data_IF_548512079754
#
_entry.id   IF_548512079754
#
_cell.length_a   1.000
_cell.length_b   1.000
_cell.length_c   1.000
_cell.angle_alpha   90.00
_cell.angle_beta   90.00
_cell.angle_gamma   90.00
#
_symmetry.space_group_name_H-M   'P 1'
#
loop_
_entity.id
_entity.type
_entity.pdbx_description
1 polymer ?
#
# COMPACT_ATOMS: atom_id res chain seq x y z
N UNK A 1 -5.57 -22.24 -5.42
CA UNK A 1 -6.41 -21.60 -5.88
C UNK A 1 -7.11 -20.82 -4.90
N UNK A 2 -7.46 -19.53 -4.96
CA UNK A 2 -8.26 -18.94 -4.21
C UNK A 2 -9.87 -18.74 -4.77
N UNK A 3 -10.51 -19.84 -3.90
CA UNK A 3 -12.42 -19.28 -4.19
C UNK A 3 -12.85 -18.23 -3.80
N UNK A 4 -13.45 -17.51 -5.01
CA UNK A 4 -14.46 -16.11 -4.67
C UNK A 4 -15.57 -17.05 -4.57
N UNK A 5 -16.22 -16.47 -3.54
CA UNK A 5 -17.91 -16.70 -3.18
C UNK A 5 -18.76 -15.86 -3.72
N UNK A 6 -19.54 -16.14 -4.84
CA UNK A 6 -20.30 -15.22 -5.78
C UNK A 6 -21.52 -15.86 -5.35
N UNK A 7 -21.06 -17.49 -4.91
CA UNK A 7 -22.87 -17.80 -4.88
C UNK A 7 -22.56 -18.42 -3.44
N UNK A 8 -23.16 -17.99 -2.14
CA UNK A 8 -22.87 -18.80 -0.97
C UNK A 8 -23.02 -20.07 -0.75
N UNK A 9 -22.53 -20.53 0.10
CA UNK A 9 -22.69 -21.92 0.20
C UNK A 9 -24.06 -22.89 1.31
N UNK A 10 -24.59 -23.93 0.27
CA UNK A 10 -26.13 -23.95 0.40
C UNK A 10 -26.89 -23.09 0.14
N UNK A 11 -27.05 -22.16 -0.91
CA UNK A 11 -28.12 -21.53 -1.78
C UNK A 11 -29.01 -21.95 -1.69
N UNK A 12 -29.00 -23.13 -2.28
CA UNK A 12 -30.20 -24.01 -2.56
C UNK A 12 -30.36 -25.25 -1.41
N UNK A 13 -29.75 -25.42 -0.90
CA UNK A 13 -30.22 -26.36 0.64
C UNK A 13 -30.53 -26.28 1.70
N UNK A 14 -31.43 -26.80 2.61
CA UNK A 14 -32.11 -26.39 3.25
C UNK A 14 -30.75 -25.81 4.53
N UNK A 15 -31.12 -24.83 5.06
CA UNK A 15 -30.82 -23.69 6.10
C UNK A 15 -31.63 -23.55 7.34
N UNK A 16 -31.36 -23.39 8.39
CA UNK A 16 -31.97 -22.76 9.57
C UNK A 16 -30.82 -21.72 10.14
N UNK A 17 -31.64 -20.25 10.40
CA UNK A 17 -31.39 -19.34 10.86
C UNK A 17 -30.26 -19.42 12.33
N UNK A 18 -29.35 -19.28 12.63
CA UNK A 18 -28.66 -19.46 13.59
C UNK A 18 -28.57 -18.06 14.65
N UNK A 19 -29.82 -18.61 16.14
CA UNK A 19 -29.30 -16.97 16.71
C UNK A 19 -27.90 -16.73 17.44
N UNK A 20 -28.18 -15.32 17.51
CA UNK A 20 -26.67 -15.07 18.05
C UNK A 20 -26.79 -15.16 19.60
N UNK A 21 -28.01 -15.28 20.67
CA UNK A 21 -27.67 -14.96 21.91
C UNK A 21 -27.74 -16.60 22.56
N UNK A 22 -27.47 -17.20 23.61
CA UNK A 22 -26.90 -18.13 24.11
C UNK A 22 -28.63 -18.83 24.15
N UNK A 23 -28.46 -19.95 23.83
CA UNK A 23 -29.90 -20.95 23.80
C UNK A 23 -29.64 -21.50 24.95
N UNK A 24 -31.05 -21.41 25.85
CA UNK A 24 -31.15 -22.02 26.92
C UNK A 24 -31.08 -23.59 27.31
N UNK A 25 -31.67 -24.33 25.95
CA UNK A 25 -31.85 -25.57 25.91
C UNK A 25 -30.30 -26.40 25.25
N UNK A 26 -29.06 -25.44 25.60
CA UNK A 26 -27.84 -25.77 24.89
C UNK A 26 -27.73 -25.65 23.22
N UNK A 27 -28.59 -25.72 22.34
CA UNK A 27 -28.63 -25.15 20.99
C UNK A 27 -27.19 -24.25 20.74
N UNK A 28 -26.92 -24.35 19.48
CA UNK A 28 -25.58 -23.91 18.88
C UNK A 28 -26.10 -22.20 18.59
N UNK A 29 -25.33 -21.57 18.93
CA UNK A 29 -25.35 -19.77 18.43
C UNK A 29 -24.44 -19.43 17.97
N UNK A 30 -24.44 -18.25 17.66
CA UNK A 30 -23.17 -17.08 17.20
C UNK A 30 -22.13 -16.92 18.57
N UNK A 31 -23.01 -16.57 19.50
CA UNK A 31 -22.30 -16.07 20.75
C UNK A 31 -21.27 -17.89 21.09
N UNK A 32 -22.13 -18.64 21.34
CA UNK A 32 -21.85 -19.58 22.55
C UNK A 32 -21.19 -20.91 21.46
N UNK A 33 -21.34 -21.09 19.93
CA UNK A 33 -21.03 -21.98 19.32
C UNK A 33 -21.67 -23.44 19.54
N UNK A 34 -21.26 -24.81 19.22
CA UNK A 34 -21.22 -25.78 19.70
C UNK A 34 -21.07 -25.77 20.86
N UNK A 35 -21.70 -26.01 21.83
CA UNK A 35 -21.74 -26.16 23.19
C UNK A 35 -21.12 -27.82 23.80
N UNK A 36 -21.17 -27.74 25.51
CA UNK A 36 -20.74 -29.24 25.52
C UNK A 36 -21.47 -29.89 25.27
N UNK A 37 -22.50 -30.43 25.17
CA UNK A 37 -24.24 -31.11 24.81
C UNK A 37 -23.45 -31.98 22.95
N UNK A 38 -22.72 -31.32 22.66
CA UNK A 38 -22.06 -31.48 20.78
C UNK A 38 -20.81 -32.43 21.05
N UNK A 39 -20.09 -32.65 22.55
CA UNK A 39 -19.11 -33.45 22.37
C UNK A 39 -19.29 -34.45 23.41
N UNK A 40 -20.64 -34.59 23.73
CA UNK A 40 -20.75 -35.84 24.87
C UNK A 40 -20.95 -37.23 23.80
N UNK A 41 -20.83 -38.51 24.27
CA UNK A 41 -21.40 -39.51 23.94
C UNK A 41 -22.56 -39.88 23.35
N UNK A 42 -22.83 -40.15 21.80
CA UNK A 42 -24.05 -40.16 21.72
C UNK A 42 -24.81 -41.36 21.49
N UNK A 43 -24.10 -42.35 21.88
CA UNK A 43 -24.38 -43.86 22.49
C UNK A 43 -24.60 -43.90 23.69
N UNK A 44 -24.61 -43.45 24.62
CA UNK A 44 -24.25 -43.56 26.04
C UNK A 44 -25.12 -42.31 26.66
N UNK A 45 -25.66 -41.19 26.89
CA UNK A 45 -25.74 -39.78 27.29
C UNK A 45 -26.81 -39.19 26.08
N UNK A 46 -28.08 -39.64 26.93
CA UNK A 46 -29.39 -39.20 26.58
C UNK A 46 -29.44 -37.40 26.53
N UNK A 47 -28.80 -36.41 26.72
CA UNK A 47 -28.42 -35.16 26.80
C UNK A 47 -27.39 -34.83 25.73
N UNK A 48 -26.89 -35.95 24.69
CA UNK A 48 -25.76 -35.68 23.76
C UNK A 48 -26.59 -34.92 22.54
N UNK A 49 -25.95 -33.95 22.27
CA UNK A 49 -26.48 -33.11 20.56
C UNK A 49 -25.95 -33.41 19.41
N UNK A 50 -26.63 -33.65 17.99
CA UNK A 50 -26.09 -34.20 16.90
C UNK A 50 -25.90 -32.16 15.93
N UNK A 51 -24.40 -32.46 15.38
CA UNK A 51 -24.65 -31.37 14.71
C UNK A 51 -25.40 -31.61 13.17
N UNK A 52 -26.66 -30.80 13.54
CA UNK A 52 -27.59 -30.38 12.70
C UNK A 52 -27.24 -29.96 11.34
N UNK A 53 -27.46 -30.84 9.98
CA UNK A 53 -26.66 -30.44 8.89
C UNK A 53 -27.44 -29.13 8.53
N UNK A 54 -28.79 -28.61 8.39
CA UNK A 54 -29.57 -27.81 8.18
C UNK A 54 -28.90 -25.90 9.17
N UNK A 55 -28.17 -26.47 10.37
CA UNK A 55 -27.66 -25.62 11.34
C UNK A 55 -26.27 -25.01 10.51
N UNK A 56 -25.13 -25.79 10.54
CA UNK A 56 -24.15 -26.40 9.75
C UNK A 56 -24.12 -25.33 8.58
N UNK A 57 -24.99 -25.94 7.56
CA UNK A 57 -25.49 -25.02 6.44
C UNK A 57 -25.49 -23.53 6.45
N UNK A 58 -26.18 -23.44 7.58
CA UNK A 58 -27.16 -22.23 7.80
C UNK A 58 -25.56 -20.98 8.38
N UNK A 59 -24.80 -21.68 9.21
CA UNK A 59 -23.67 -21.13 9.56
C UNK A 59 -22.46 -20.50 8.29
N UNK A 60 -22.24 -21.81 7.55
CA UNK A 60 -21.56 -21.58 6.40
C UNK A 60 -21.99 -20.68 4.94
N UNK A 61 -23.30 -20.95 5.19
CA UNK A 61 -24.15 -19.83 4.11
C UNK A 61 -23.81 -18.23 4.65
N UNK A 62 -23.98 -18.23 6.12
CA UNK A 62 -24.11 -16.58 6.47
C UNK A 62 -22.20 -16.51 6.22
N UNK A 63 -21.42 -17.33 6.76
CA UNK A 63 -19.80 -16.67 6.38
C UNK A 63 -19.52 -16.70 4.92
N UNK A 64 -20.00 -17.47 3.98
CA UNK A 64 -19.69 -17.50 2.57
C UNK A 64 -20.18 -16.25 2.14
N UNK A 65 -21.38 -15.64 2.65
CA UNK A 65 -22.23 -14.20 2.01
C UNK A 65 -21.81 -13.57 2.30
N UNK A 66 -20.98 -13.44 3.89
CA UNK A 66 -20.71 -12.00 4.06
C UNK A 66 -19.11 -11.71 3.82
N UNK A 67 -17.95 -12.74 3.03
CA UNK A 67 -16.78 -12.37 2.45
C UNK A 67 -17.48 -12.39 1.12
N UNK A 68 -18.10 -12.83 0.75
CA UNK A 68 -18.32 -12.76 -0.75
C UNK A 68 -19.19 -11.82 -1.31
N UNK A 69 -20.14 -10.62 -0.26
CA UNK A 69 -19.60 -9.23 -0.21
C UNK A 69 -18.75 -8.52 -0.02
N UNK A 70 -18.14 -9.11 0.63
CA UNK A 70 -16.60 -8.17 0.57
C UNK A 70 -15.89 -7.90 -0.51
N UNK A 71 -15.64 -9.79 -1.21
CA UNK A 71 -14.98 -9.77 -2.15
C UNK A 71 -15.59 -8.99 -3.64
N UNK A 72 -16.99 -9.02 -3.25
CA UNK A 72 -18.02 -8.37 -4.95
C UNK A 72 -17.78 -6.85 -4.97
N UNK A 73 -17.75 -6.48 -3.62
CA UNK A 73 -18.01 -4.75 -3.51
C UNK A 73 -16.34 -4.30 -2.92
N UNK A 74 -15.90 -5.08 -2.33
CA UNK A 74 -14.40 -4.64 -1.44
C UNK A 74 -14.44 -3.77 0.01
N UNK A 75 -15.78 -3.90 0.20
CA UNK A 75 -16.35 -3.71 1.26
C UNK A 75 -17.60 -4.23 1.89
N UNK A 76 -17.66 -4.34 3.32
CA UNK A 76 -19.35 -4.89 3.99
C UNK A 76 -20.23 -4.21 3.46
N UNK A 77 -21.00 -4.68 2.97
CA UNK A 77 -22.32 -4.01 2.72
C UNK A 77 -22.64 -2.99 4.25
N UNK A 78 -23.54 -2.29 3.85
CA UNK A 78 -23.88 -1.15 5.44
C UNK A 78 -25.39 -2.63 5.84
N UNK A 79 -25.99 -2.86 7.06
CA UNK A 79 -27.04 -3.44 7.48
C UNK A 79 -27.49 -2.97 8.78
N UNK A 80 -28.65 -3.11 8.98
CA UNK A 80 -29.21 -2.55 10.04
C UNK A 80 -29.27 -2.92 11.71
N UNK A 81 -28.56 -4.54 11.34
CA UNK A 81 -28.22 -4.92 12.33
C UNK A 81 -26.77 -5.06 12.55
N UNK A 82 -26.04 -4.65 12.23
CA UNK A 82 -24.32 -3.86 11.45
C UNK A 82 -24.49 -2.79 12.56
N UNK A 83 -25.43 -2.57 13.18
CA UNK A 83 -25.42 -0.84 14.25
C UNK A 83 -24.65 -0.83 15.52
N UNK A 84 -24.02 -0.55 15.96
CA UNK A 84 -23.54 0.56 15.96
C UNK A 84 -22.13 0.52 15.16
N UNK A 85 -21.91 1.44 14.13
CA UNK A 85 -20.91 1.13 13.43
C UNK A 85 -19.40 2.06 13.99
N UNK A 86 -18.52 1.82 14.25
CA UNK A 86 -17.45 2.10 14.82
C UNK A 86 -17.00 3.60 13.97
N UNK A 87 -16.54 4.77 14.57
CA UNK A 87 -15.51 5.70 13.96
C UNK A 87 -15.07 5.39 12.39
N UNK A 88 -14.66 5.92 11.50
CA UNK A 88 -13.97 5.17 10.03
C UNK A 88 -14.61 3.88 9.40
N UNK A 89 -15.68 2.99 10.41
CA UNK A 89 -16.33 2.00 9.61
C UNK A 89 -16.39 2.72 8.24
N UNK A 90 -15.85 1.21 7.29
CA UNK A 90 -16.48 1.60 5.64
C UNK A 90 -17.44 0.79 5.24
N UNK A 91 -18.46 0.90 4.91
CA UNK A 91 -19.74 0.37 3.82
C UNK A 91 -19.85 0.87 2.98
N UNK A 92 -20.55 -0.82 1.93
CA UNK A 92 -21.02 -0.43 0.73
C UNK A 92 -22.80 -0.11 1.20
N UNK A 93 -23.60 0.51 0.20
CA UNK A 93 -24.59 1.21 0.44
C UNK A 93 -25.14 2.08 -0.44
N UNK A 94 -26.51 1.57 -1.14
CA UNK A 94 -26.78 2.30 -2.60
C UNK A 94 -26.11 2.80 -3.44
N UNK A 95 -25.14 1.64 -3.84
CA UNK A 95 -23.97 1.95 -4.82
C UNK A 95 -23.03 2.76 -4.53
N UNK A 96 -22.82 3.20 -3.41
CA UNK A 96 -21.68 3.81 -3.26
C UNK A 96 -20.60 3.55 -1.75
N UNK A 97 -19.61 3.93 -1.34
CA UNK A 97 -18.81 4.05 -0.74
C UNK A 97 -18.75 4.66 0.68
N UNK A 98 -18.97 4.70 1.79
CA UNK A 98 -19.67 5.42 2.78
C UNK A 98 -18.83 5.28 4.15
N UNK A 99 -17.83 5.97 4.91
CA UNK A 99 -17.47 5.88 5.55
C UNK A 99 -17.82 6.56 7.00
N UNK A 100 -17.91 6.28 8.09
CA UNK A 100 -18.29 6.68 9.42
C UNK A 100 -17.33 7.86 9.84
N UNK A 101 -18.23 8.81 10.55
CA UNK A 101 -17.39 10.30 10.80
C UNK A 101 -17.55 10.06 12.31
N UNK A 102 -18.59 9.45 12.91
CA UNK A 102 -18.54 9.43 14.65
C UNK A 102 -18.48 7.72 15.20
N UNK A 103 -18.24 8.03 16.49
CA UNK A 103 -18.35 6.84 16.97
C UNK A 103 -19.54 5.98 17.72
N UNK A 104 -19.99 4.54 17.48
CA UNK A 104 -21.23 4.39 17.61
C UNK A 104 -22.24 5.14 16.69
N UNK A 105 -22.18 4.66 15.43
CA UNK A 105 -23.12 5.35 14.05
C UNK A 105 -24.03 4.79 14.03
N UNK A 106 -25.44 4.94 14.46
CA UNK A 106 -26.67 4.13 14.63
C UNK A 106 -27.46 4.71 13.00
N UNK A 107 -26.83 5.90 12.49
CA UNK A 107 -27.57 6.14 11.17
C UNK A 107 -27.59 5.98 9.85
N UNK A 108 -28.35 5.20 9.30
CA UNK A 108 -28.27 4.56 7.35
C UNK A 108 -27.40 5.97 6.98
N UNK A 109 -26.66 5.29 5.86
CA UNK A 109 -25.40 6.29 5.01
C UNK A 109 -25.95 7.39 4.11
N UNK A 110 -25.82 8.29 4.73
CA UNK A 110 -26.67 9.60 4.14
C UNK A 110 -25.52 10.96 4.00
N UNK A 111 -25.26 11.30 3.23
CA UNK A 111 -24.36 12.60 3.26
C UNK A 111 -24.64 13.68 4.40
N UNK A 112 -23.38 13.72 5.00
CA UNK A 112 -23.47 14.64 6.34
C UNK A 112 -22.71 14.81 7.52
N UNK A 113 -23.24 14.85 8.93
CA UNK A 113 -22.44 14.70 9.79
C UNK A 113 -21.69 13.35 10.50
N UNK A 114 -22.48 12.61 9.73
CA UNK A 114 -22.15 11.15 10.42
C UNK A 114 -21.56 10.18 9.59
N UNK A 115 -21.59 10.50 8.03
CA UNK A 115 -20.92 9.78 7.07
C UNK A 115 -20.40 10.56 6.25
N UNK A 116 -19.05 10.14 5.28
CA UNK A 116 -19.22 11.00 4.67
C UNK A 116 -18.53 9.98 3.08
N UNK A 117 -19.42 10.57 1.76
CA UNK A 117 -18.77 9.66 0.74
C UNK A 117 -17.43 9.50 -0.03
N UNK A 118 -17.18 8.02 0.21
CA UNK A 118 -16.11 8.12 -0.56
C UNK A 118 -16.02 7.74 -1.95
N UNK A 119 -15.93 8.74 -2.16
CA UNK A 119 -16.06 9.36 -3.77
C UNK A 119 -14.91 8.26 -5.10
N UNK A 120 -15.28 7.52 -5.75
CA UNK A 120 -14.44 6.93 -7.07
C UNK A 120 -13.18 7.65 -7.71
N UNK A 121 -13.57 9.00 -7.79
CA UNK A 121 -13.22 10.13 -8.70
C UNK A 121 -13.42 11.19 -7.76
N UNK A 122 -12.24 11.86 -7.79
CA UNK A 122 -11.75 13.04 -7.38
C UNK A 122 -12.22 14.37 -8.25
N UNK A 123 -13.30 14.92 -8.31
CA UNK A 123 -13.25 16.29 -9.06
C UNK A 123 -12.08 17.31 -8.36
N UNK A 124 -11.82 18.22 -9.48
CA UNK A 124 -10.59 19.17 -8.72
C UNK A 124 -11.18 19.86 -7.78
N UNK A 125 -12.74 20.39 -7.94
CA UNK A 125 -13.49 21.42 -6.77
C UNK A 125 -13.55 20.73 -5.23
N UNK A 126 -13.20 18.86 -4.89
CA UNK A 126 -13.06 18.83 -4.00
C UNK A 126 -11.68 18.49 -3.68
N UNK A 127 -10.34 18.78 -4.12
CA UNK A 127 -9.30 19.06 -3.57
C UNK A 127 -8.67 20.36 -3.04
N UNK A 128 -9.76 21.42 -3.45
CA UNK A 128 -8.94 22.67 -3.44
C UNK A 128 -7.85 22.88 -4.62
N UNK A 129 -7.50 22.68 -5.73
CA UNK A 129 -6.54 22.04 -6.41
C UNK A 129 -7.63 23.40 -7.71
N UNK A 130 -6.67 24.85 -7.92
CA UNK A 130 -6.96 25.44 -9.01
C UNK A 130 -6.41 24.18 -10.26
N UNK A 131 -7.33 24.59 -11.35
CA UNK A 131 -7.07 24.06 -12.80
C UNK A 131 -5.99 25.15 -12.94
N UNK A 132 -5.15 25.19 -14.17
CA UNK A 132 -4.23 26.53 -14.27
C UNK A 132 -4.85 27.58 -15.06
N UNK A 133 -6.33 27.49 -15.64
CA UNK A 133 -7.40 28.48 -15.75
C UNK A 133 -7.86 29.48 -14.77
N UNK A 134 -8.07 29.02 -13.67
CA UNK A 134 -8.62 29.18 -12.07
C UNK A 134 -7.51 30.01 -11.56
N UNK A 135 -6.53 29.27 -11.31
CA UNK A 135 -5.15 30.07 -11.03
C UNK A 135 -4.72 31.56 -12.20
N UNK A 136 -4.87 31.30 -13.17
CA UNK A 136 -4.42 32.55 -13.94
C UNK A 136 -5.58 33.81 -13.93
N UNK A 137 -6.67 33.35 -13.32
CA UNK A 137 -7.68 34.28 -13.10
C UNK A 137 -8.01 34.53 -11.27
N UNK A 138 -7.45 34.04 -10.67
CA UNK A 138 -7.50 34.25 -8.88
C UNK A 138 -6.26 34.71 -8.78
N UNK A 139 -5.33 34.50 -9.13
CA UNK A 139 -3.84 34.98 -8.74
C UNK A 139 -3.16 35.96 -10.27
N UNK A 140 -2.93 37.50 -9.68
CA UNK A 140 -2.40 38.64 -10.48
C UNK A 140 -1.44 37.97 -11.48
N UNK A 141 -1.39 38.57 -12.96
CA UNK A 141 -0.63 37.63 -13.60
C UNK A 141 0.87 38.50 -13.83
N UNK A 142 1.98 37.18 -13.54
CA UNK A 142 3.26 37.94 -13.13
C UNK A 142 3.62 38.73 -14.28
N UNK A 143 3.56 40.05 -14.04
CA UNK A 143 3.86 40.80 -14.96
C UNK A 143 3.51 42.06 -15.29
N UNK A 144 2.76 43.14 -14.26
CA UNK A 144 2.63 44.26 -14.39
C UNK A 144 2.78 45.14 -12.69
N UNK A 145 4.27 45.06 -11.97
CA UNK A 145 4.38 45.69 -10.76
C UNK A 145 4.70 46.96 -10.87
N UNK A 146 3.73 47.88 -10.79
CA UNK A 146 4.34 49.41 -10.56
C UNK A 146 5.73 49.34 -9.21
N UNK A 147 6.46 50.07 -9.93
CA UNK A 147 7.61 50.13 -8.62
C UNK A 147 7.30 50.89 -7.57
N UNK A 148 7.58 50.23 -6.37
CA UNK A 148 7.34 50.95 -5.32
C UNK A 148 8.04 52.81 -5.51
N UNK A 149 7.14 53.88 -5.50
CA UNK A 149 7.37 55.19 -5.50
C UNK A 149 7.17 56.46 -6.20
N UNK A 150 6.28 56.10 -6.97
CA UNK A 150 5.70 57.25 -7.42
C UNK A 150 4.66 57.42 -7.78
N UNK A 151 4.22 58.80 -7.15
CA UNK A 151 2.86 59.80 -7.51
C UNK A 151 2.84 60.17 -9.04
N UNK A 152 1.87 60.26 -9.19
CA UNK A 152 0.75 60.54 -10.62
C UNK A 152 1.55 61.15 -11.78
N UNK A 153 0.88 60.30 -12.78
CA UNK A 153 1.93 60.40 -13.96
C UNK A 153 1.54 61.67 -14.71
N UNK A 154 2.58 62.55 -15.67
CA UNK A 154 3.00 63.84 -15.79
C UNK A 154 1.93 64.66 -16.68
N UNK A 155 0.34 63.05 -17.19
CA UNK A 155 -0.29 63.89 -17.82
C UNK A 155 -1.99 63.77 -16.92
N UNK A 156 -1.75 63.23 -15.70
CA UNK A 156 -2.55 63.75 -14.63
C UNK A 156 -2.70 64.86 -14.04
N UNK A 157 -0.85 65.21 -13.77
CA UNK A 157 -0.16 66.46 -13.04
C UNK A 157 -1.08 67.81 -14.36
N UNK A 158 -0.83 67.32 -15.18
CA UNK A 158 -0.80 68.97 -16.29
C UNK A 158 -2.73 69.11 -16.69
N UNK A 159 -3.45 68.25 -15.65
CA UNK A 159 -4.97 68.74 -16.11
C UNK A 159 -5.82 69.30 -14.67
N UNK A 160 -4.93 68.63 -13.74
CA UNK A 160 -5.52 68.78 -12.44
C UNK A 160 -4.98 70.03 -11.20
N UNK A 161 -4.04 70.56 -11.71
CA UNK A 161 -3.13 72.07 -11.35
C UNK A 161 -3.64 73.12 -12.16
N UNK A 162 -3.66 74.36 -11.60
CA UNK A 162 -3.67 75.47 -12.67
C UNK A 162 -1.96 76.21 -12.89
N UNK A 163 -1.93 76.32 -14.05
CA UNK A 163 -1.07 76.60 -14.35
C UNK A 163 -0.86 78.18 -13.65
N UNK A 164 0.86 78.52 -12.90
CA UNK A 164 1.31 79.46 -11.73
C UNK A 164 1.68 80.44 -13.16
N UNK A 165 0.35 82.06 -13.31
CA UNK A 165 1.09 83.09 -14.26
C UNK A 165 -0.16 83.47 -14.55
N UNK A 166 -1.48 83.74 -14.47
CA UNK A 166 -2.69 84.36 -15.27
C UNK A 166 -3.23 84.60 -14.38
N UNK A 167 -3.23 85.75 -14.13
CA UNK A 167 -4.13 86.90 -13.23
C UNK A 167 -4.21 88.23 -14.02
N UNK A 168 -5.24 87.93 -14.89
CA UNK A 168 -6.11 89.12 -15.16
C UNK A 168 -7.52 88.83 -16.12
N UNK A 169 -8.22 88.99 -16.38
CA UNK A 169 -9.41 89.52 -17.17
C UNK A 169 -9.51 90.43 -16.79
N UNK A 170 -9.97 91.18 -17.66
CA UNK A 170 -10.89 92.78 -17.88
C UNK A 170 -10.39 93.94 -17.42
N UNK A 171 -10.25 94.38 -18.96
CA UNK A 171 -9.99 95.89 -19.06
C UNK A 171 -11.27 96.62 -18.68
N UNK A 172 -10.85 97.64 -17.16
CA UNK A 172 -11.68 98.93 -17.11
C UNK A 172 -10.84 100.32 -17.17
N UNK A 173 -11.07 100.97 -17.51
CA UNK A 173 -10.10 102.70 -17.69
C UNK A 173 -11.01 103.67 -16.58
N UNK A 174 -10.02 104.03 -15.64
CA UNK A 174 -10.40 105.10 -14.88
C UNK A 174 -8.86 106.03 -14.33
N UNK A 175 -8.93 107.06 -15.32
CA UNK A 175 -8.69 108.05 -14.72
C UNK A 175 -7.64 108.64 -13.65
N UNK A 176 -6.20 109.38 -14.06
CA UNK A 176 -5.45 109.59 -13.32
C UNK A 176 -5.72 111.29 -12.60
N UNK A 177 -6.35 111.09 -11.85
CA UNK A 177 -6.80 112.15 -10.87
C UNK A 177 -7.37 112.36 -9.39
N UNK A 178 -7.65 111.54 -9.34
CA UNK A 178 -8.71 111.69 -8.10
C UNK A 178 -8.43 110.74 -6.70
N UNK A 179 -7.35 110.87 -6.76
CA UNK A 179 -6.66 110.03 -5.09
C UNK A 179 -7.34 110.96 -3.81
N UNK A 180 -7.72 110.59 -3.05
CA UNK A 180 -8.09 111.06 -1.56
C UNK A 180 -6.97 111.35 -0.72
N UNK A 181 -6.82 112.76 -0.65
CA UNK A 181 -5.87 112.87 0.30
C UNK A 181 -5.66 112.18 1.49
N UNK A 182 -4.29 111.91 2.17
CA UNK A 182 -4.11 110.98 3.30
C UNK A 182 -5.26 111.37 4.34
N UNK A 183 -5.61 112.39 4.64
CA UNK A 183 -6.58 112.42 6.06
C UNK A 183 -7.72 112.29 5.79
N UNK A 184 -8.37 112.51 4.50
CA UNK A 184 -9.29 111.59 3.85
C UNK A 184 -9.73 110.27 4.13
N UNK A 185 -8.92 109.80 3.79
CA UNK A 185 -8.34 107.79 4.15
C UNK A 185 -8.56 107.35 5.47
N UNK A 186 -8.21 108.02 6.24
CA UNK A 186 -7.84 107.58 7.97
C UNK A 186 -9.68 107.95 8.14
N UNK A 187 -10.27 108.41 7.95
CA UNK A 187 -11.81 108.70 8.46
C UNK A 187 -12.58 107.99 7.76
N UNK A 188 -12.71 107.53 6.35
CA UNK A 188 -13.72 106.37 6.10
C UNK A 188 -13.24 104.78 6.27
N UNK A 189 -12.12 104.11 6.71
CA UNK A 189 -12.02 102.85 6.46
C UNK A 189 -11.00 102.67 7.92
N UNK A 190 -11.41 101.31 8.39
CA UNK A 190 -10.51 101.35 9.33
C UNK A 190 -9.30 101.22 9.46
N UNK A 191 -8.36 101.58 10.60
CA UNK A 191 -6.82 101.51 10.16
C UNK A 191 -6.33 99.76 10.56
N UNK A 192 -5.70 99.93 9.38
CA UNK A 192 -4.83 99.03 9.00
C UNK A 192 -4.43 98.44 10.12
N UNK A 193 -4.85 96.86 10.67
CA UNK A 193 -3.75 95.79 11.45
C UNK A 193 -4.44 95.39 11.94
N UNK A 194 -6.14 95.57 12.52
CA UNK A 194 -6.96 95.14 12.83
C UNK A 194 -8.03 94.22 12.25
N UNK A 195 -7.68 93.16 11.60
CA UNK A 195 -8.60 91.75 10.39
C UNK A 195 -8.86 90.90 11.47
N UNK A 196 -9.38 90.65 12.49
CA UNK A 196 -9.79 89.53 13.10
C UNK A 196 -11.19 90.00 13.22
N UNK A 197 -12.37 89.16 12.86
CA UNK A 197 -13.95 89.14 12.95
C UNK A 197 -13.92 88.92 14.86
N UNK A 198 -14.97 89.64 15.52
CA UNK A 198 -15.07 88.91 16.74
C UNK A 198 -15.91 87.22 16.96
N UNK A 199 -14.33 86.33 17.19
CA UNK A 199 -15.35 85.26 17.59
C UNK A 199 -14.41 85.00 17.95
N UNK A 200 -14.61 83.27 19.19
CA UNK A 200 -13.88 82.42 20.26
C UNK A 200 -12.82 82.66 19.31
N UNK A 201 -11.91 82.95 19.05
CA UNK A 201 -10.51 81.81 18.46
C UNK A 201 -9.48 81.79 19.90
N UNK A 202 -9.32 80.73 19.68
CA UNK A 202 -8.25 79.89 20.81
C UNK A 202 -7.17 80.78 20.61
N UNK A 203 -6.42 81.52 21.69
CA UNK A 203 -5.23 82.47 21.28
C UNK A 203 -4.13 80.77 21.29
N UNK A 204 -2.65 81.26 20.57
CA UNK A 204 -1.65 79.90 20.11
C UNK A 204 -1.83 79.19 21.85
N UNK A 205 -1.33 79.98 23.21
CA UNK A 205 -1.54 79.60 24.38
C UNK A 205 -2.76 78.40 24.63
N UNK A 206 -3.82 79.27 24.33
CA UNK A 206 -5.24 78.38 24.57
C UNK A 206 -5.21 76.69 23.73
N UNK A 207 -4.63 76.66 22.63
CA UNK A 207 -4.42 76.04 21.55
C UNK A 207 -3.50 75.05 21.84
N UNK A 208 -2.19 75.29 22.38
CA UNK A 208 -1.07 74.50 22.91
C UNK A 208 -1.60 73.97 23.87
N UNK A 209 -2.11 74.52 24.95
CA UNK A 209 -2.29 73.91 26.39
C UNK A 209 -3.75 72.96 26.32
N UNK A 210 -4.88 73.03 24.97
CA UNK A 210 -5.94 72.04 24.46
C UNK A 210 -5.45 71.23 23.87
N UNK A 211 -4.15 71.41 23.64
CA UNK A 211 -3.80 69.95 23.04
C UNK A 211 -2.90 69.13 23.27
N UNK A 212 -2.44 69.95 24.45
CA UNK A 212 -1.18 69.15 25.34
C UNK A 212 -2.36 68.47 26.55
N UNK A 213 -3.40 68.68 26.74
CA UNK A 213 -4.52 68.05 27.64
C UNK A 213 -4.85 66.95 26.70
N UNK A 214 -4.89 66.90 25.31
CA UNK A 214 -5.47 65.91 24.78
C UNK A 214 -4.15 64.40 24.73
N UNK A 215 -3.33 65.17 24.65
CA UNK A 215 -2.46 64.09 24.28
C UNK A 215 -0.93 64.51 25.27
N UNK A 216 -1.07 64.09 27.15
CA UNK A 216 0.35 64.46 27.58
C UNK A 216 1.10 63.45 27.12
N UNK A 217 2.44 63.72 26.18
CA UNK A 217 3.53 63.32 25.91
C UNK A 217 4.40 62.46 26.78
N UNK A 218 4.12 63.23 28.17
CA UNK A 218 4.78 62.55 29.15
C UNK A 218 4.26 61.30 29.84
N UNK A 219 3.09 61.37 29.59
CA UNK A 219 2.69 60.24 30.14
C UNK A 219 2.45 58.90 29.15
N UNK A 220 3.66 58.63 28.13
CA UNK A 220 3.20 58.15 27.06
C UNK A 220 4.73 56.97 27.89
N UNK A 221 4.53 55.46 28.05
CA UNK A 221 5.77 55.06 28.38
C UNK A 221 6.72 54.38 26.81
N UNK A 222 7.99 54.16 27.18
CA UNK A 222 8.85 53.75 25.88
C UNK A 222 8.83 51.70 26.46
N UNK A 223 8.57 51.35 27.21
CA UNK A 223 9.15 50.05 27.33
C UNK A 223 7.05 49.51 28.51
N UNK A 224 7.58 48.05 28.82
CA UNK A 224 6.63 47.51 29.32
C UNK A 224 6.77 47.73 30.97
N UNK A 225 5.41 47.60 31.55
CA UNK A 225 5.42 48.04 32.73
C UNK A 225 3.89 47.73 33.18
N UNK A 226 3.70 48.22 34.69
CA UNK A 226 2.22 48.06 35.78
C UNK A 226 1.57 49.12 35.57
N UNK A 227 2.18 50.21 34.83
CA UNK A 227 1.69 51.82 35.20
C UNK A 227 -0.22 51.40 34.78
N UNK A 228 -1.30 52.39 35.32
CA UNK A 228 -2.08 52.46 35.21
C UNK A 228 -2.98 54.05 35.08
N UNK A 229 -1.40 54.67 34.64
CA UNK A 229 -2.04 56.09 34.36
C UNK A 229 -1.36 56.16 32.91
N UNK A 230 -0.20 55.82 32.52
CA UNK A 230 0.63 55.84 31.46
C UNK A 230 -0.01 54.86 30.05
N UNK A 231 0.01 55.04 29.21
CA UNK A 231 -0.36 55.03 27.91
C UNK A 231 1.23 54.36 27.51
N UNK A 232 0.92 53.41 26.59
CA UNK A 232 2.56 52.44 25.90
C UNK A 232 2.39 53.05 25.06
N UNK A 233 3.20 53.40 23.89
CA UNK A 233 3.92 53.26 22.57
C UNK A 233 3.75 52.59 22.23
N UNK A 234 3.49 52.79 20.42
CA UNK A 234 3.27 51.85 19.62
C UNK A 234 4.43 51.41 19.66
N UNK A 235 5.74 51.94 20.02
CA UNK A 235 6.76 50.52 19.67
C UNK A 235 7.12 49.71 20.67
N UNK A 236 6.94 50.55 21.91
CA UNK A 236 6.85 49.58 22.96
C UNK A 236 5.77 48.15 23.24
N UNK A 237 4.50 48.72 22.49
CA UNK A 237 3.50 47.49 22.37
C UNK A 237 4.05 46.00 21.16
N UNK A 238 4.73 47.29 20.16
CA UNK A 238 4.80 45.95 19.11
C UNK A 238 6.43 45.16 19.83
N UNK A 239 7.18 45.87 20.33
CA UNK A 239 8.42 45.02 21.00
C UNK A 239 8.22 43.84 21.71
N UNK A 240 7.05 44.88 22.67
CA UNK A 240 6.79 43.42 24.14
C UNK A 240 6.02 42.34 22.79
N UNK A 241 5.04 42.67 22.29
CA UNK A 241 4.32 41.50 21.56
C UNK A 241 5.22 41.06 20.49
N UNK A 242 6.41 40.86 19.84
CA UNK A 242 7.45 40.49 19.53
C UNK A 242 8.38 39.43 20.57
N UNK A 243 8.36 39.95 21.60
CA UNK A 243 9.59 39.14 22.45
C UNK A 243 8.56 38.29 23.22
N UNK A 244 6.74 38.63 23.51
CA UNK A 244 5.79 37.24 24.21
C UNK A 244 5.94 36.02 23.05
N UNK A 245 5.88 36.26 21.58
CA UNK A 245 6.45 35.13 20.62
C UNK A 245 7.41 35.22 20.08
N UNK A 246 8.65 34.66 20.53
CA UNK A 246 10.03 34.97 20.50
C UNK A 246 10.28 32.97 19.71
N UNK A 247 9.88 32.90 18.87
CA UNK A 247 9.98 31.63 18.03
C UNK A 247 11.62 31.23 18.20
N UNK A 248 12.39 31.64 18.24
CA UNK A 248 13.58 31.40 18.89
C UNK A 248 13.83 30.72 19.30
N UNK A 249 13.21 31.18 20.49
CA UNK A 249 13.57 30.42 21.97
C UNK A 249 12.36 29.00 22.20
N UNK A 250 11.64 28.88 21.33
CA UNK A 250 10.89 28.01 21.05
C UNK A 250 10.45 27.25 20.59
N UNK A 251 11.26 27.26 19.48
CA UNK A 251 11.87 26.82 18.53
C UNK A 251 13.07 26.95 17.54
N UNK A 252 14.36 26.69 18.45
CA UNK A 252 15.80 27.32 17.54
C UNK A 252 15.88 26.51 16.83
N UNK A 253 16.97 26.88 15.89
CA UNK A 253 17.46 26.27 14.39
C UNK A 253 18.47 24.70 15.27
N UNK A 254 17.73 23.97 14.06
CA UNK A 254 17.67 22.52 14.54
C UNK A 254 17.16 21.93 15.03
N UNK A 255 16.09 22.72 15.66
CA UNK A 255 14.54 21.83 16.36
C UNK A 255 14.12 21.25 15.16
N UNK A 256 13.72 19.43 15.24
CA UNK A 256 12.76 19.05 15.08
C UNK A 256 11.28 18.75 15.30
N UNK A 257 10.19 19.20 14.35
CA UNK A 257 8.84 19.09 14.70
C UNK A 257 8.88 18.00 13.95
N UNK A 258 7.24 17.71 14.41
CA UNK A 258 6.40 16.57 13.74
C UNK A 258 4.63 17.10 13.59
N UNK A 259 4.41 17.06 12.36
CA UNK A 259 3.14 17.26 12.46
C UNK A 259 1.76 15.98 11.63
N UNK A 260 0.74 15.50 12.77
CA UNK A 260 0.14 14.32 12.16
C UNK A 260 -0.81 15.19 11.10
N UNK A 261 -0.68 16.41 10.42
CA UNK A 261 -1.23 16.32 9.39
C UNK A 261 -0.46 17.47 8.72
N UNK A 262 -0.99 16.98 7.00
CA UNK A 262 -0.11 18.36 6.34
C UNK A 262 -0.25 20.00 6.38
N UNK A 263 0.96 19.77 7.01
CA UNK A 263 1.01 21.32 7.90
C UNK A 263 2.76 21.38 7.22
N UNK A 264 3.18 22.55 6.55
CA UNK A 264 3.90 23.32 6.15
C UNK A 264 4.52 24.62 7.03
N UNK A 265 5.49 24.30 8.00
CA UNK A 265 5.73 24.80 9.36
C UNK A 265 6.10 26.34 8.17
N UNK A 266 6.95 26.34 7.57
CA UNK A 266 7.29 27.63 6.38
C UNK A 266 5.77 28.99 6.51
N UNK A 267 4.57 28.52 5.95
CA UNK A 267 3.20 28.88 6.05
C UNK A 267 3.06 29.43 7.35
N UNK A 268 3.21 27.92 8.83
CA UNK A 268 2.87 28.72 9.67
C UNK A 268 3.33 29.44 10.69
N UNK A 269 4.61 29.84 10.57
CA UNK A 269 5.60 30.34 11.21
C UNK A 269 6.57 31.41 10.21
N UNK A 270 5.65 32.54 10.22
CA UNK A 270 6.04 33.36 9.12
C UNK A 270 7.50 34.07 9.61
N UNK A 271 8.42 33.91 8.81
CA UNK A 271 9.99 35.00 9.54
C UNK A 271 11.07 33.63 9.81
N UNK A 272 9.94 32.20 9.27
CA UNK A 272 11.24 31.00 9.88
C UNK A 272 11.53 30.36 8.60
N UNK A 273 12.40 29.49 8.22
CA UNK A 273 12.85 28.67 7.42
C UNK A 273 12.59 27.12 8.06
N UNK A 274 12.39 26.11 7.11
CA UNK A 274 12.02 24.75 7.37
C UNK A 274 12.43 23.64 6.66
N UNK A 275 13.33 22.80 6.59
CA UNK A 275 13.29 21.56 5.66
C UNK A 275 12.70 20.47 5.83
N UNK A 276 12.28 20.02 5.21
CA UNK A 276 11.68 18.62 5.01
C UNK A 276 12.71 17.33 5.75
N UNK A 277 12.13 16.53 6.19
CA UNK A 277 13.34 15.28 6.82
C UNK A 277 13.23 14.33 5.93
N UNK A 278 11.96 14.22 4.84
CA UNK A 278 12.30 13.25 4.06
C UNK A 278 11.03 11.93 4.74
N UNK A 279 10.81 11.39 2.94
CA UNK A 279 9.54 10.34 3.26
C UNK A 279 10.56 8.99 4.13
N UNK A 280 9.17 8.36 4.24
CA UNK A 280 9.45 6.61 4.93
C UNK A 280 10.90 6.28 5.30
N UNK A 281 10.96 7.25 6.57
CA UNK A 281 11.77 6.87 7.18
C UNK A 281 12.18 7.00 8.68
N UNK A 282 12.39 5.93 9.56
CA UNK A 282 12.48 5.58 11.27
C UNK A 282 13.54 6.56 11.36
N UNK A 283 13.20 7.56 13.28
CA UNK A 283 14.22 8.36 13.49
C UNK A 283 15.21 7.01 14.27
N UNK A 284 16.38 7.89 14.22
CA UNK A 284 17.89 6.61 14.94
C UNK A 284 18.00 7.95 16.04
N UNK A 285 18.87 8.30 16.61
CA UNK A 285 19.98 8.89 17.35
C UNK A 285 21.34 8.99 16.88
N UNK A 286 21.42 10.48 16.82
CA UNK A 286 22.64 10.39 16.06
C UNK A 286 23.64 10.07 17.37
N UNK A 287 24.87 10.28 16.62
CA UNK A 287 26.47 9.95 17.58
C UNK A 287 26.43 10.98 18.79
N UNK A 288 26.69 11.05 20.30
CA UNK A 288 26.99 12.00 21.07
C UNK A 288 27.65 13.61 20.55
N UNK A 289 28.76 12.96 19.33
CA UNK A 289 29.66 13.94 18.45
C UNK A 289 29.16 15.00 18.03
N UNK A 290 27.80 14.38 17.11
CA UNK A 290 27.02 14.79 16.01
C UNK A 290 27.59 15.17 14.73
N UNK A 291 28.60 14.21 14.26
CA UNK A 291 29.26 13.06 13.34
C UNK A 291 28.54 13.13 12.37
N UNK A 292 27.27 12.04 12.65
CA UNK A 292 26.54 11.70 11.69
C UNK A 292 25.39 12.15 11.75
N UNK A 293 24.52 13.16 12.22
CA UNK A 293 23.58 14.38 12.22
C UNK A 293 23.05 14.51 10.95
N UNK A 294 21.66 14.23 10.76
CA UNK A 294 21.04 14.30 9.40
C UNK A 294 21.64 13.16 8.30
N UNK A 295 22.48 12.18 8.61
CA UNK A 295 22.70 11.07 7.79
C UNK A 295 21.37 10.48 7.51
N UNK A 296 21.34 9.45 6.51
CA UNK A 296 20.24 8.73 6.00
C UNK A 296 20.82 7.44 5.54
N UNK A 297 20.31 6.04 5.40
CA UNK A 297 20.11 5.19 4.92
C UNK A 297 19.30 4.16 5.25
N UNK A 298 19.46 2.63 5.06
CA UNK A 298 18.71 1.81 5.30
C UNK A 298 17.55 1.43 3.82
N UNK A 299 16.62 0.48 4.11
CA UNK A 299 15.69 0.23 2.91
C UNK A 299 14.62 -0.81 3.47
N UNK A 300 13.20 -0.41 2.93
CA UNK A 300 12.26 -1.43 3.53
C UNK A 300 12.07 -2.91 3.39
N UNK A 301 12.87 -3.27 2.61
CA UNK A 301 13.24 -4.29 1.45
C UNK A 301 14.34 -5.33 1.24
N UNK A 302 14.54 -6.39 1.37
CA UNK A 302 16.26 -6.70 1.29
C UNK A 302 15.96 -8.29 0.32
N UNK A 303 16.48 -7.96 -0.98
CA UNK A 303 16.66 -9.44 -1.61
C UNK A 303 17.96 -10.78 -1.20
N UNK A 304 17.46 -11.67 -0.20
CA UNK A 304 18.64 -12.28 0.08
C UNK A 304 19.73 -12.64 -1.04
N UNK A 305 20.66 -12.55 -1.16
CA UNK A 305 22.11 -13.11 -1.57
C UNK A 305 22.39 -14.70 -1.32
N UNK A 306 23.02 -15.16 -2.32
CA UNK A 306 23.91 -16.30 -1.84
C UNK A 306 24.78 -16.35 -0.63
N UNK A 307 25.53 -15.42 -0.91
CA UNK A 307 25.61 -14.86 0.77
C UNK A 307 25.56 -14.87 2.00
N UNK A 308 24.50 -14.42 2.01
CA UNK A 308 23.77 -14.68 3.34
C UNK A 308 22.17 -15.41 3.32
N UNK A 309 22.69 -17.02 2.65
CA UNK A 309 22.04 -18.20 2.52
C UNK A 309 22.98 -19.13 3.53
N UNK A 310 22.46 -19.66 4.88
CA UNK A 310 22.59 -20.60 4.92
C UNK A 310 23.47 -21.66 4.16
N UNK A 311 24.44 -22.46 4.67
CA UNK A 311 25.12 -23.44 3.93
C UNK A 311 24.02 -24.61 4.14
N UNK A 312 23.75 -25.29 3.04
CA UNK A 312 22.98 -26.58 2.56
C UNK A 312 23.35 -27.51 1.96
N UNK A 313 22.82 -28.39 1.98
CA UNK A 313 23.05 -29.78 1.11
C UNK A 313 21.47 -30.31 0.83
N UNK A 314 20.97 -31.14 -0.46
CA UNK A 314 20.09 -31.50 -1.03
C UNK A 314 20.76 -32.61 -1.76
N UNK A 315 19.92 -33.95 -1.23
CA UNK A 315 20.57 -35.11 -2.09
C UNK A 315 18.94 -36.26 -2.25
N UNK A 316 19.22 -36.84 -3.41
CA UNK A 316 18.01 -37.43 -3.83
C UNK A 316 18.84 -38.93 -4.13
N UNK A 317 18.43 -40.04 -4.10
CA UNK A 317 18.36 -41.07 -4.26
C UNK A 317 17.40 -41.94 -4.83
N UNK A 318 17.59 -42.81 -6.18
CA UNK A 318 16.65 -43.37 -6.95
C UNK A 318 17.02 -44.67 -7.06
N UNK A 319 16.30 -45.94 -8.09
CA UNK A 319 16.86 -46.76 -8.31
C UNK A 319 16.11 -47.10 -9.79
N UNK A 320 16.59 -47.65 -10.99
CA UNK A 320 15.91 -48.17 -11.77
C UNK A 320 14.84 -49.01 -11.19
N UNK A 321 14.02 -49.25 -12.14
CA UNK A 321 13.34 -50.91 -12.30
C UNK A 321 14.28 -52.06 -12.93
N UNK A 322 14.28 -53.08 -12.32
CA UNK A 322 14.99 -54.49 -12.63
C UNK A 322 14.27 -54.85 -13.67
N UNK A 323 14.53 -55.01 -14.99
CA UNK A 323 13.92 -55.36 -16.19
C UNK A 323 14.54 -55.78 -16.96
N UNK A 324 14.28 -56.83 -17.85
CA UNK A 324 15.21 -57.57 -19.25
C UNK A 324 16.01 -58.43 -18.66
N UNK A 325 15.86 -59.72 -17.81
CA UNK A 325 16.34 -60.67 -17.60
C UNK A 325 15.58 -61.54 -18.15
N UNK A 326 15.89 -62.24 -18.94
CA UNK A 326 15.18 -63.22 -19.66
C UNK A 326 16.35 -64.56 -20.43
N UNK A 327 15.40 -65.74 -20.42
CA UNK A 327 16.25 -66.75 -21.22
C UNK A 327 16.21 -67.40 -22.63
N UNK A 328 16.46 -67.76 -23.18
CA UNK A 328 16.89 -68.07 -24.73
C UNK A 328 16.08 -70.36 -24.28
N UNK A 329 14.89 -70.14 -24.70
CA UNK A 329 14.57 -71.94 -25.23
C UNK A 329 14.61 -71.85 -26.93
N UNK A 330 14.70 -73.20 -27.13
CA UNK A 330 14.85 -74.22 -28.18
C UNK A 330 14.21 -73.57 -29.54
N UNK A 331 13.48 -72.64 -28.82
CA UNK A 331 12.40 -72.27 -30.26
C UNK A 331 11.71 -73.08 -31.28
N UNK A 332 11.33 -72.65 -32.56
CA UNK A 332 10.95 -73.76 -33.38
C UNK A 332 12.31 -74.70 -34.00
N UNK A 333 13.87 -74.18 -33.47
CA UNK A 333 14.96 -74.95 -34.42
C UNK A 333 15.44 -76.41 -33.30
N UNK A 334 15.35 -77.23 -34.28
CA UNK A 334 15.30 -78.62 -33.68
C UNK A 334 16.53 -79.15 -34.08
N UNK A 335 17.42 -79.96 -33.52
CA UNK A 335 18.98 -80.20 -33.79
C UNK A 335 18.79 -81.84 -34.19
N UNK A 336 18.47 -81.84 -35.33
CA UNK A 336 18.46 -83.51 -35.80
C UNK A 336 20.06 -83.74 -36.95
N UNK A 337 20.31 -84.84 -36.99
CA UNK A 337 21.34 -85.97 -37.53
C UNK A 337 21.00 -87.10 -37.11
N UNK A 338 21.47 -87.82 -38.39
CA UNK A 338 21.21 -89.18 -39.04
C UNK A 338 23.20 -89.39 -39.08
N UNK A 339 22.84 -90.90 -38.24
CA UNK A 339 24.52 -91.13 -38.70
C UNK A 339 24.51 -92.74 -39.04
N UNK A 340 25.00 -93.70 -39.65
CA UNK A 340 25.05 -95.11 -39.98
C UNK A 340 26.01 -95.93 -39.00
N UNK A 341 25.38 -96.66 -38.80
CA UNK A 341 26.61 -97.84 -37.36
C UNK A 341 25.97 -99.55 -38.57
N UNK A 342 27.46 -99.69 -38.61
CA UNK A 342 26.99 -101.33 -38.87
C UNK A 342 27.71 -102.49 -38.27
N UNK A 343 26.83 -103.52 -38.12
CA UNK A 343 26.85 -104.42 -36.67
C UNK A 343 27.30 -106.04 -37.51
N UNK A 344 28.27 -106.53 -36.81
CA UNK A 344 28.27 -107.80 -37.94
C UNK A 344 27.91 -108.70 -36.43
N UNK A 345 26.37 -108.94 -36.62
CA UNK A 345 26.08 -110.34 -35.72
C UNK A 345 24.34 -110.12 -35.60
N UNK A 346 23.85 -111.24 -35.93
CA UNK A 346 22.34 -111.32 -36.08
C UNK A 346 21.42 -111.83 -34.91
N UNK A 347 21.88 -111.14 -33.87
CA UNK A 347 21.01 -111.29 -32.57
C UNK A 347 20.67 -109.87 -31.48
N UNK A 348 19.30 -109.45 -31.30
CA UNK A 348 19.20 -108.97 -30.71
C UNK A 348 19.24 -106.94 -31.03
N UNK A 349 17.70 -106.51 -31.87
CA UNK A 349 17.60 -105.55 -32.21
C UNK A 349 16.96 -104.34 -31.33
N UNK A 350 17.66 -103.67 -30.90
CA UNK A 350 17.18 -102.18 -30.81
C UNK A 350 16.50 -101.64 -29.56
N UNK A 351 16.94 -102.63 -28.36
CA UNK A 351 16.53 -102.24 -27.19
C UNK A 351 17.15 -101.02 -25.92
N UNK A 352 18.06 -100.62 -26.30
CA UNK A 352 18.76 -99.14 -25.11
C UNK A 352 18.26 -98.00 -25.83
N UNK A 353 18.15 -97.76 -27.15
CA UNK A 353 18.07 -96.04 -27.59
C UNK A 353 16.94 -95.81 -26.57
N UNK A 354 17.21 -94.37 -26.02
CA UNK A 354 16.64 -93.60 -24.89
C UNK A 354 16.99 -92.24 -25.25
N UNK A 355 15.71 -91.45 -24.87
CA UNK A 355 16.22 -89.33 -25.00
C UNK A 355 15.63 -89.57 -26.56
N UNK A 356 17.15 -88.76 -26.90
CA UNK A 356 16.98 -87.81 -28.43
C UNK A 356 16.91 -88.63 -29.71
N UNK A 357 17.90 -90.22 -29.44
CA UNK A 357 17.77 -91.35 -30.50
C UNK A 357 16.65 -92.14 -30.68
N UNK A 358 16.53 -92.66 -32.07
CA UNK A 358 15.63 -93.50 -32.54
C UNK A 358 16.55 -94.42 -33.96
N UNK A 359 15.62 -95.19 -34.39
CA UNK A 359 16.21 -96.18 -35.25
C UNK A 359 15.20 -95.34 -36.67
N UNK A 360 16.29 -94.86 -37.59
CA UNK A 360 14.94 -94.27 -38.72
C UNK A 360 14.97 -95.39 -40.02
N UNK A 361 16.45 -96.25 -40.19
CA UNK A 361 15.97 -97.75 -41.23
C UNK A 361 16.72 -98.45 -40.74
N UNK A 362 16.70 -99.73 -41.36
CA UNK A 362 17.69 -100.58 -41.40
C UNK A 362 17.54 -101.23 -42.83
N UNK A 363 19.26 -101.69 -42.80
CA UNK A 363 19.56 -102.23 -44.68
C UNK A 363 20.48 -103.20 -44.09
N UNK A 364 20.55 -104.27 -44.98
CA UNK A 364 21.38 -105.33 -45.27
C UNK A 364 22.75 -104.92 -45.79
N UNK A 365 23.61 -104.90 -45.15
CA UNK A 365 25.04 -104.39 -45.42
C UNK A 365 25.97 -104.72 -46.35
N UNK A 366 25.50 -105.90 -46.55
CA UNK A 366 25.87 -106.49 -48.30
C UNK A 366 27.24 -106.45 -48.54
N UNK A 367 28.37 -106.60 -47.35
CA UNK A 367 29.75 -106.50 -47.64
C UNK A 367 30.70 -108.30 -47.57
N UNK A 368 30.37 -109.13 -48.03
CA UNK A 368 30.61 -110.21 -48.57
C UNK A 368 31.83 -110.80 -48.27
N UNK A 369 32.78 -110.91 -47.26
CA UNK A 369 33.69 -111.91 -47.27
C UNK A 369 33.83 -113.03 -45.82
N UNK A 370 33.14 -113.67 -46.03
CA UNK A 370 33.19 -114.71 -45.08
C UNK A 370 32.26 -114.43 -43.60
N UNK A 371 31.19 -114.91 -44.06
CA UNK A 371 29.53 -115.30 -43.93
C UNK A 371 29.20 -115.32 -42.40
N UNK A 372 29.03 -114.41 -42.66
CA UNK A 372 27.87 -113.17 -41.74
C UNK A 372 27.02 -112.54 -42.19
N UNK A 373 25.79 -112.01 -42.29
CA UNK A 373 25.09 -110.63 -42.76
C UNK A 373 25.43 -109.59 -42.24
N UNK A 374 26.03 -108.09 -42.60
CA UNK A 374 26.39 -107.58 -42.14
C UNK A 374 24.91 -106.71 -42.00
N UNK A 375 24.30 -106.07 -40.55
CA UNK A 375 23.04 -105.58 -40.46
C UNK A 375 23.68 -104.24 -40.38
N UNK A 376 23.65 -102.97 -41.32
CA UNK A 376 23.37 -101.81 -40.63
C UNK A 376 22.11 -100.70 -40.42
N UNK A 377 22.64 -100.14 -39.37
CA UNK A 377 21.05 -99.42 -39.03
C UNK A 377 21.42 -97.95 -39.05
N UNK A 378 20.66 -97.12 -39.50
CA UNK A 378 20.82 -95.55 -39.30
C UNK A 378 20.01 -95.02 -38.14
N UNK A 379 20.67 -93.97 -37.31
CA UNK A 379 19.97 -93.96 -36.05
C UNK A 379 19.90 -92.37 -36.48
N UNK A 380 19.22 -91.98 -36.32
CA UNK A 380 18.49 -90.18 -35.97
C UNK A 380 18.49 -89.77 -34.68
N UNK A 381 19.61 -88.68 -34.29
CA UNK A 381 19.23 -87.55 -33.51
C UNK A 381 18.28 -87.08 -33.57
N UNK A 382 17.17 -86.78 -32.51
CA UNK A 382 16.32 -85.63 -32.50
C UNK A 382 15.78 -84.73 -31.72
N UNK A 383 16.55 -83.81 -31.11
CA UNK A 383 16.73 -82.95 -29.94
C UNK A 383 15.68 -82.74 -29.10
N UNK A 384 15.01 -82.37 -29.92
CA UNK A 384 13.03 -82.25 -29.44
C UNK A 384 12.42 -83.61 -28.47
N UNK A 385 12.89 -84.79 -28.96
CA UNK A 385 12.19 -85.39 -28.40
C UNK A 385 12.71 -85.97 -26.43
N UNK A 386 13.98 -85.26 -26.26
CA UNK A 386 14.04 -85.21 -25.02
C UNK A 386 14.63 -84.53 -24.18
N UNK A 387 15.09 -83.27 -25.21
CA UNK A 387 16.47 -82.04 -24.34
C UNK A 387 14.95 -81.06 -23.91
N UNK A 388 14.98 -80.41 -22.52
CA UNK A 388 14.17 -79.10 -21.79
C UNK A 388 14.30 -78.54 -21.15
N UNK A 389 16.19 -77.97 -21.85
CA UNK A 389 16.88 -76.60 -21.30
C UNK A 389 16.38 -75.65 -21.46
N UNK A 390 16.93 -74.62 -20.98
CA UNK A 390 17.02 -73.22 -21.59
C UNK A 390 18.36 -72.68 -21.10
N UNK A 391 18.53 -71.31 -21.93
CA UNK A 391 20.62 -70.81 -21.62
C UNK A 391 20.13 -70.12 -20.14
N UNK A 392 21.04 -70.13 -19.80
CA UNK A 392 21.57 -69.24 -18.56
C UNK A 392 21.11 -68.01 -18.52
N UNK A 393 21.18 -67.22 -17.39
CA UNK A 393 20.71 -66.23 -17.36
C UNK A 393 21.12 -65.50 -15.85
N UNK A 394 21.98 -64.53 -15.65
CA UNK A 394 22.85 -63.73 -14.66
C UNK A 394 21.85 -63.13 -14.07
N UNK A 395 20.66 -62.99 -14.09
CA UNK A 395 19.72 -62.11 -13.54
C UNK A 395 19.00 -60.54 -14.46
N UNK A 396 18.19 -59.71 -13.74
CA UNK A 396 18.05 -58.62 -13.63
C UNK A 396 18.53 -57.88 -12.95
N UNK A 397 19.07 -56.77 -12.81
CA UNK A 397 20.13 -55.88 -12.16
C UNK A 397 19.27 -54.76 -12.31
N UNK A 398 19.93 -53.73 -10.77
CA UNK A 398 19.56 -51.88 -10.70
C UNK A 398 20.47 -51.44 -10.34
N UNK A 399 20.32 -50.37 -11.15
CA UNK A 399 21.27 -49.27 -10.93
C UNK A 399 20.80 -47.96 -9.88
N UNK A 400 21.99 -47.89 -8.87
CA UNK A 400 21.54 -46.41 -8.35
C UNK A 400 22.08 -45.49 -8.92
N UNK A 401 20.81 -44.37 -9.08
CA UNK A 401 21.32 -43.02 -9.96
C UNK A 401 21.14 -42.06 -8.07
N UNK A 402 21.61 -40.85 -8.27
CA UNK A 402 22.15 -39.98 -7.47
C UNK A 402 22.36 -38.63 -8.16
N UNK A 403 21.85 -37.30 -7.26
CA UNK A 403 22.82 -36.12 -8.18
C UNK A 403 22.25 -35.05 -7.08
N UNK A 404 22.53 -33.96 -7.77
CA UNK A 404 21.92 -32.50 -6.67
C UNK A 404 20.57 -32.18 -7.25
N UNK A 405 19.91 -31.58 -6.59
CA UNK A 405 18.86 -30.57 -7.16
C UNK A 405 18.75 -29.16 -7.67
N UNK A 406 18.72 -28.87 -8.66
CA UNK A 406 19.03 -27.50 -8.58
C UNK A 406 18.34 -26.52 -7.69
N UNK A 407 18.74 -24.93 -7.77
CA UNK A 407 18.77 -23.73 -6.89
C UNK A 407 17.12 -24.04 -6.44
N UNK A 408 16.70 -23.77 -5.37
CA UNK A 408 14.80 -23.24 -4.81
C UNK A 408 14.99 -21.62 -4.12
N UNK A 409 14.33 -21.41 -4.51
CA UNK A 409 13.80 -19.69 -3.94
C UNK A 409 13.75 -18.82 -5.38
N UNK A 410 12.35 -18.14 -4.79
CA UNK A 410 12.35 -16.80 -6.22
C UNK A 410 12.88 -16.03 -6.35
N UNK A 411 13.96 -15.82 -5.23
CA UNK A 411 15.21 -14.49 -5.55
C UNK A 411 13.50 -12.91 -5.20
N UNK A 412 12.81 -13.54 -4.55
CA UNK A 412 11.87 -12.32 -4.23
C UNK A 412 12.02 -11.86 -2.76
N UNK A 413 12.03 -10.35 -2.91
CA UNK A 413 12.43 -9.72 -1.42
C UNK A 413 11.77 -9.40 -0.83
N UNK A 414 12.24 -9.84 0.53
CA UNK A 414 11.68 -9.76 1.94
C UNK A 414 11.06 -8.46 2.25
N UNK A 415 9.70 -7.67 3.00
CA UNK A 415 9.68 -6.73 3.58
C UNK A 415 10.48 -6.55 4.93
N UNK A 416 11.19 -6.03 4.85
CA UNK A 416 11.75 -5.69 6.90
C UNK A 416 11.53 -4.29 7.10
N UNK A 417 10.08 -4.09 6.70
CA UNK A 417 9.36 -2.25 7.21
C UNK A 417 8.78 -3.01 8.80
N UNK A 418 8.96 -2.13 9.50
CA UNK A 418 8.56 -2.16 10.52
C UNK A 418 7.21 -1.23 10.76
N UNK A 419 6.20 -2.01 11.71
CA UNK A 419 5.06 -1.31 12.30
C UNK A 419 5.33 0.37 12.44
N UNK A 420 4.39 1.27 11.91
CA UNK A 420 5.01 2.45 11.73
C UNK A 420 3.82 3.31 12.03
N UNK A 421 3.80 4.92 12.86
CA UNK A 421 2.83 5.84 12.23
C UNK A 421 3.70 7.34 11.49
N UNK A 422 2.71 7.35 10.56
CA UNK A 422 3.90 8.62 9.78
C UNK A 422 3.10 9.68 10.24
N UNK A 423 4.08 10.28 10.73
CA UNK A 423 4.00 12.36 10.45
C UNK A 423 4.88 13.00 9.77
N UNK A 424 4.35 14.31 9.64
CA UNK A 424 5.27 15.02 8.74
C UNK A 424 6.67 16.06 9.84
N UNK A 425 8.21 15.21 9.23
CA UNK A 425 8.95 15.68 9.99
C UNK A 425 9.50 17.04 9.41
N UNK A 426 9.90 18.04 10.26
CA UNK A 426 10.65 19.21 9.50
C UNK A 426 11.77 19.50 10.77
N UNK A 427 12.84 20.09 10.10
CA UNK A 427 14.06 20.97 10.95
C UNK A 427 14.02 22.40 10.77
N UNK A 428 14.22 23.20 11.56
CA UNK A 428 14.31 24.60 11.74
C UNK A 428 15.96 24.93 10.38
N UNK A 429 15.82 25.63 9.53
CA UNK A 429 17.42 25.70 9.39
C UNK A 429 17.91 27.03 9.22
N UNK A 430 16.64 28.65 9.23
CA UNK A 430 16.58 29.67 10.13
C UNK A 430 15.94 30.00 10.48
#
# INVERSE_FOLDING_TARGET
>A
MTKTFKVPFATQGDRTSIPNEVQADGAVSYTQGYGYDYERDQVSDPAAKDIEREKMNGIFHDITEAIGEVQNYGFPKWAEEGKPYPIRAVVYHKNKVWQSKVENNEVEPVAGAQWVELKADLAAGDINVYNKTESDKRFQPLGNYLVAGYSYSKQESDTNYQPKGNYAPAANYAMKGDSYTKAEGDGRYQPKGNYAPAGDYATNTALTNGLNTKLNTSSIAQATGTSTTNVMSQKAVTDALQNAVNLDTIYPIGVVVWFAQNKNPNTLFPGTKWQYIGENRTIRLAAASGANVLSTGGSDSVTLTEAQMPAHNHSFSATTNSTGAHTHGRGTMDITGDFPALRRASANRDSSLKGAFTILSKWNAGNGWSGNDDDGTVYNFTASRSWTGVTSNNGAHTHTVSGTTGNKGSGAAISVTNAYIMLMGWYRTA
#
